data_IF_937953432543
#
_entry.id   IF_937953432543
#
_cell.length_a   1.000
_cell.length_b   1.000
_cell.length_c   1.000
_cell.angle_alpha   90.00
_cell.angle_beta   90.00
_cell.angle_gamma   90.00
#
_symmetry.space_group_name_H-M   'P 1'
#
loop_
_entity.id
_entity.type
_entity.pdbx_description
1 polymer ?
#
# COMPACT_ATOMS: atom_id res chain seq x y z
N UNK A 1 4.82 4.49 -3.14
CA UNK A 1 3.98 3.34 -2.80
C UNK A 1 3.05 3.69 -1.51
N UNK A 2 1.68 4.02 -1.08
CA UNK A 2 0.89 4.45 -0.12
C UNK A 2 0.40 3.14 0.77
N UNK A 3 0.71 3.51 1.91
CA UNK A 3 -0.20 2.58 2.95
C UNK A 3 -1.50 3.47 3.65
N UNK A 4 -2.56 2.64 3.36
CA UNK A 4 -4.02 3.62 3.56
C UNK A 4 -4.58 2.74 4.79
N UNK A 5 -5.08 3.48 5.44
CA UNK A 5 -5.84 2.85 6.78
C UNK A 5 -6.42 3.62 7.76
N UNK A 6 -7.08 3.38 8.85
CA UNK A 6 -7.60 4.35 10.17
C UNK A 6 -6.52 3.90 10.68
N UNK A 7 -6.43 4.82 11.88
CA UNK A 7 -5.19 4.91 13.04
C UNK A 7 -5.26 3.24 13.63
N UNK A 8 -4.88 3.12 13.57
CA UNK A 8 -4.18 1.15 14.79
C UNK A 8 -4.53 0.32 13.41
N UNK A 9 -4.99 0.16 12.74
CA UNK A 9 -4.91 -0.36 11.40
C UNK A 9 -3.94 -0.98 11.08
N UNK A 10 -2.65 -1.45 11.86
CA UNK A 10 -1.26 -2.03 11.44
C UNK A 10 -0.47 -1.09 9.97
N UNK A 11 -0.83 0.05 9.86
CA UNK A 11 0.09 0.99 8.99
C UNK A 11 1.95 0.61 9.11
N UNK A 12 1.97 1.14 9.98
CA UNK A 12 3.17 1.36 10.40
C UNK A 12 4.04 0.11 10.49
N UNK A 13 3.25 -0.97 11.06
CA UNK A 13 4.00 -2.29 11.31
C UNK A 13 3.93 -2.84 10.07
N UNK A 14 3.09 -3.11 9.18
CA UNK A 14 3.15 -3.36 7.29
C UNK A 14 4.73 -2.40 6.98
N UNK A 15 4.47 -1.23 7.49
CA UNK A 15 5.31 -0.76 6.94
C UNK A 15 7.21 -1.02 6.93
N UNK A 16 7.02 -1.29 8.74
CA UNK A 16 8.12 -1.39 9.40
C UNK A 16 8.40 -3.09 8.71
N UNK A 17 7.87 -3.80 8.53
CA UNK A 17 7.80 -5.43 7.93
C UNK A 17 8.36 -4.95 6.41
N UNK A 18 7.99 -4.17 5.73
CA UNK A 18 8.44 -3.85 4.10
C UNK A 18 9.81 -3.37 4.12
N UNK A 19 9.92 -2.55 4.84
CA UNK A 19 11.92 -1.71 5.34
C UNK A 19 12.47 -3.02 5.40
N UNK A 20 12.44 -3.82 6.63
CA UNK A 20 13.06 -4.57 7.30
C UNK A 20 12.99 -5.99 5.99
N UNK A 21 12.32 -6.19 5.21
CA UNK A 21 12.52 -7.08 3.92
C UNK A 21 13.31 -6.63 3.13
N UNK A 22 13.09 -5.09 2.80
CA UNK A 22 14.27 -4.62 1.24
C UNK A 22 15.32 -4.17 2.06
N UNK A 23 15.62 -4.25 3.38
CA UNK A 23 17.17 -4.33 4.17
C UNK A 23 17.27 -5.38 4.44
N UNK A 24 17.06 -6.37 3.94
CA UNK A 24 17.36 -7.58 3.79
C UNK A 24 18.13 -7.99 2.78
N UNK A 25 18.01 -8.25 2.15
CA UNK A 25 17.25 -8.37 0.93
C UNK A 25 18.02 -7.48 -0.18
N UNK A 26 18.24 -6.45 -0.47
CA UNK A 26 18.89 -5.12 -1.18
C UNK A 26 20.17 -4.39 -0.75
N UNK A 27 20.99 -4.06 -1.04
CA UNK A 27 21.84 -2.86 -0.50
C UNK A 27 21.55 -1.80 -1.02
N UNK A 28 21.29 -0.62 -0.36
CA UNK A 28 21.23 0.32 -0.53
C UNK A 28 21.26 1.45 0.96
N UNK A 29 20.37 2.66 0.33
CA UNK A 29 20.37 3.64 1.41
C UNK A 29 18.68 4.12 1.63
N UNK A 30 18.17 3.48 2.84
CA UNK A 30 16.95 3.85 3.49
C UNK A 30 16.97 5.34 4.35
N UNK A 31 16.04 6.16 3.62
CA UNK A 31 15.75 7.29 4.70
C UNK A 31 14.61 7.48 5.22
N UNK A 32 14.13 7.36 6.23
CA UNK A 32 12.73 7.44 7.44
C UNK A 32 12.61 8.89 7.76
N UNK A 33 11.85 9.48 7.70
CA UNK A 33 11.47 10.58 8.25
C UNK A 33 9.57 10.06 9.08
N UNK A 34 9.51 10.42 10.35
CA UNK A 34 8.91 9.49 10.89
C UNK A 34 8.11 10.93 12.33
N UNK A 35 7.24 11.01 12.43
CA UNK A 35 6.64 11.71 14.12
C UNK A 35 5.59 10.78 14.53
N UNK A 36 5.91 9.94 15.89
CA UNK A 36 7.00 10.03 16.37
C UNK A 36 7.85 8.48 15.16
N UNK A 37 9.22 7.66 15.68
CA UNK A 37 9.81 6.68 15.21
C UNK A 37 8.95 5.61 16.20
N UNK A 38 8.24 4.79 15.41
CA UNK A 38 7.81 3.57 16.24
C UNK A 38 8.22 2.55 16.07
N UNK A 39 9.79 2.25 15.25
CA UNK A 39 10.35 0.88 15.18
C UNK A 39 11.93 1.33 14.85
N UNK A 40 12.94 0.66 15.36
CA UNK A 40 14.03 1.01 15.20
C UNK A 40 14.41 0.28 14.32
N UNK A 41 14.91 0.32 12.91
CA UNK A 41 15.46 -0.83 12.56
C UNK A 41 17.14 -0.40 12.67
N UNK A 42 17.46 -1.88 12.24
CA UNK A 42 19.17 -2.25 12.58
C UNK A 42 19.48 -1.77 11.09
N UNK A 43 20.81 -1.63 10.69
CA UNK A 43 21.34 -2.00 9.51
C UNK A 43 21.48 -3.22 9.14
N UNK A 44 21.22 -3.78 7.98
CA UNK A 44 21.55 -5.16 7.12
C UNK A 44 22.21 -4.87 5.91
N UNK A 45 21.47 -5.37 5.05
CA UNK A 45 22.32 -5.54 3.48
C UNK A 45 22.15 -3.71 2.95
N UNK A 46 21.05 -2.74 3.43
CA UNK A 46 21.32 -1.34 3.75
C UNK A 46 21.60 -0.66 4.99
N UNK A 47 22.01 0.61 4.68
CA UNK A 47 22.50 1.91 5.56
C UNK A 47 20.72 2.28 5.80
N UNK A 48 20.43 2.38 6.90
CA UNK A 48 18.99 2.93 7.17
C UNK A 48 19.34 4.43 8.18
N UNK A 49 19.08 5.42 7.79
CA UNK A 49 19.03 6.43 8.01
C UNK A 49 17.69 6.94 8.74
N UNK A 50 17.20 7.26 10.56
CA UNK A 50 15.78 7.45 10.88
C UNK A 50 16.26 8.82 11.46
N UNK A 51 15.09 9.66 11.04
CA UNK A 51 14.92 10.88 11.46
C UNK A 51 13.39 10.82 12.30
N UNK A 52 13.22 11.47 13.45
CA UNK A 52 11.98 12.35 14.15
C UNK A 52 12.11 13.24 14.38
N UNK A 53 10.28 13.91 13.69
CA UNK A 53 9.94 15.15 13.45
C UNK A 53 10.16 15.75 15.14
N UNK A 54 10.77 17.24 15.33
CA UNK A 54 11.16 17.15 17.10
C UNK A 54 12.45 17.02 17.74
N UNK A 55 12.94 15.81 17.54
CA UNK A 55 13.87 15.31 17.80
C UNK A 55 14.88 15.56 17.21
N UNK A 56 15.30 14.90 15.76
CA UNK A 56 16.27 14.88 14.65
C UNK A 56 16.27 15.86 13.49
N UNK A 57 14.79 16.72 13.32
CA UNK A 57 14.30 17.15 12.58
C UNK A 57 13.10 18.00 13.01
N UNK A 58 13.26 19.43 12.73
CA UNK A 58 12.43 20.75 12.93
C UNK A 58 11.14 20.03 12.64
N UNK A 59 11.05 19.59 11.34
CA UNK A 59 9.45 19.82 10.41
C UNK A 59 9.78 18.56 9.58
N UNK A 60 8.67 17.94 9.00
CA UNK A 60 9.08 17.22 7.52
C UNK A 60 9.65 17.91 6.48
N UNK A 61 8.80 19.47 6.74
CA UNK A 61 9.64 20.40 5.36
C UNK A 61 11.01 20.52 5.14
N UNK A 62 11.39 20.60 6.31
CA UNK A 62 13.22 20.81 6.78
C UNK A 62 13.89 19.09 6.25
N UNK A 63 13.77 18.41 6.67
CA UNK A 63 14.04 16.67 6.68
C UNK A 63 13.78 16.73 5.32
N UNK A 64 12.77 16.56 4.24
CA UNK A 64 12.90 16.12 2.85
C UNK A 64 13.69 16.88 2.04
N UNK A 65 13.70 18.28 2.00
CA UNK A 65 14.21 19.72 1.37
C UNK A 65 15.71 19.21 1.11
N UNK A 66 16.69 18.36 2.15
CA UNK A 66 17.60 18.01 1.95
C UNK A 66 18.20 16.37 1.80
N UNK A 67 17.11 15.18 1.66
CA UNK A 67 16.95 14.53 1.65
C UNK A 67 17.53 13.75 0.17
N UNK A 68 16.98 14.35 -0.95
CA UNK A 68 17.65 13.76 -2.20
C UNK A 68 19.30 14.32 -2.24
N UNK A 69 19.79 14.83 -1.74
CA UNK A 69 21.20 14.98 -1.67
C UNK A 69 22.07 14.25 -0.83
N UNK A 70 21.03 12.96 -0.28
CA UNK A 70 21.90 11.82 0.49
C UNK A 70 21.94 10.66 -0.38
N UNK A 71 21.14 10.48 -1.52
CA UNK A 71 21.16 10.11 -2.34
C UNK A 71 20.65 8.29 -1.95
N UNK A 72 19.85 8.68 -1.41
CA UNK A 72 18.59 7.38 -0.77
C UNK A 72 18.35 6.35 -2.20
N UNK A 73 18.11 5.34 -1.81
CA UNK A 73 16.97 4.77 -2.77
C UNK A 73 15.74 4.72 -2.68
N UNK A 74 15.62 4.11 -1.25
CA UNK A 74 14.00 4.57 -0.75
C UNK A 74 14.50 5.99 0.25
N UNK A 75 12.89 6.26 0.33
CA UNK A 75 12.27 7.53 1.43
C UNK A 75 11.03 7.48 2.17
N UNK A 76 11.04 7.06 3.36
CA UNK A 76 9.77 6.75 4.11
C UNK A 76 9.39 7.84 4.44
N UNK A 77 8.01 8.70 4.35
CA UNK A 77 7.42 9.74 4.72
C UNK A 77 6.34 9.31 5.97
N UNK A 78 6.61 9.35 6.85
CA UNK A 78 5.24 8.33 7.78
C UNK A 78 4.17 8.79 7.56
N UNK A 79 3.91 10.22 7.21
CA UNK A 79 2.71 10.14 6.79
C UNK A 79 2.36 11.83 5.71
N UNK A 80 1.13 11.53 4.79
CA UNK A 80 1.06 12.58 4.05
C UNK A 80 -0.21 13.54 4.78
N UNK A 81 0.04 14.03 5.50
CA UNK A 81 -1.27 15.29 5.77
C UNK A 81 -1.63 16.41 5.13
N UNK A 82 -0.66 16.92 3.95
CA UNK A 82 -0.99 18.00 3.34
C UNK A 82 0.06 18.36 1.78
N UNK A 83 -0.16 19.15 1.04
CA UNK A 83 0.30 19.36 -0.20
C UNK A 83 1.58 19.53 0.08
N UNK A 84 2.12 20.29 0.72
CA UNK A 84 3.79 20.00 0.60
C UNK A 84 4.22 19.18 0.96
N UNK A 85 4.18 18.05 1.40
CA UNK A 85 4.46 16.56 1.92
C UNK A 85 4.02 15.93 0.45
N UNK A 86 3.17 15.78 -0.01
CA UNK A 86 2.61 15.41 -1.06
C UNK A 86 3.78 15.87 -2.16
N UNK A 87 3.69 16.82 -2.45
CA UNK A 87 4.67 17.30 -3.93
C UNK A 87 6.13 16.39 -3.55
N UNK A 88 6.74 16.51 -2.08
CA UNK A 88 7.94 15.92 -2.11
C UNK A 88 7.64 14.50 -2.06
N UNK A 89 7.03 13.96 -2.31
CA UNK A 89 6.78 12.20 -2.24
C UNK A 89 7.04 12.11 -4.01
N UNK A 90 5.61 12.92 -4.03
CA UNK A 90 6.10 13.08 -6.31
C UNK A 90 7.36 12.88 -6.83
N UNK A 91 7.58 14.21 -6.40
CA UNK A 91 9.50 14.62 -6.67
C UNK A 91 10.46 13.66 -6.89
N UNK A 92 10.15 12.93 -5.18
CA UNK A 92 11.10 11.69 -5.28
C UNK A 92 10.86 10.80 -6.00
N UNK A 93 9.58 10.30 -6.16
CA UNK A 93 8.98 9.54 -7.52
C UNK A 93 9.83 9.52 -8.91
N UNK A 94 9.16 10.44 -9.48
CA UNK A 94 9.70 11.48 -10.53
C UNK A 94 11.38 11.06 -10.97
N UNK A 95 12.41 11.04 -9.79
CA UNK A 95 13.78 10.98 -9.59
C UNK A 95 14.31 9.73 -9.42
N UNK A 96 13.08 8.99 -9.48
CA UNK A 96 13.07 7.75 -9.61
C UNK A 96 13.90 6.70 -8.24
N UNK A 97 13.59 7.26 -7.17
CA UNK A 97 13.68 7.08 -5.92
C UNK A 97 12.49 6.03 -5.67
N UNK A 98 12.23 5.31 -4.53
CA UNK A 98 10.80 4.68 -4.26
C UNK A 98 10.62 5.46 -2.81
N UNK A 99 9.46 6.21 -3.14
CA UNK A 99 8.98 6.72 -1.67
C UNK A 99 7.56 6.01 -1.69
N UNK A 100 7.92 5.89 -0.53
CA UNK A 100 6.62 5.39 0.57
C UNK A 100 6.08 6.26 1.56
N UNK A 101 5.06 5.91 2.52
CA UNK A 101 4.30 6.81 2.63
C UNK A 101 3.24 6.35 3.45
N UNK A 102 2.70 6.76 4.45
CA UNK A 102 0.97 6.28 4.94
C UNK A 102 -0.04 7.45 4.69
N UNK A 103 -0.96 7.17 4.43
CA UNK A 103 -2.39 8.04 4.03
C UNK A 103 -3.74 7.59 5.16
N UNK A 104 -4.10 8.61 5.73
CA UNK A 104 -5.60 8.64 6.81
C UNK A 104 -6.64 8.33 5.43
N UNK A 105 -7.15 7.21 5.10
CA UNK A 105 -8.13 7.26 4.49
C UNK A 105 -8.59 5.67 4.20
N UNK A 106 -10.07 5.35 4.43
CA UNK A 106 -10.75 3.98 4.83
C UNK A 106 -10.00 2.92 3.36
N UNK A 107 -10.03 3.45 1.79
CA UNK A 107 -9.67 2.39 0.72
C UNK A 107 -8.90 3.48 -0.20
N UNK A 108 -8.23 2.57 -1.17
CA UNK A 108 -7.72 3.16 -2.31
C UNK A 108 -8.29 4.94 -3.08
N UNK A 109 -9.90 4.21 -3.60
CA UNK A 109 -10.68 5.59 -3.56
C UNK A 109 -10.59 7.09 -2.95
N UNK A 110 -10.93 6.95 -1.44
CA UNK A 110 -11.15 7.67 -0.60
C UNK A 110 -9.56 8.23 -0.12
N UNK A 111 -8.52 7.32 -0.70
CA UNK A 111 -7.54 8.12 -0.50
C UNK A 111 -6.72 9.04 -1.37
N UNK A 112 -7.02 8.84 -3.00
CA UNK A 112 -7.51 9.25 -4.37
C UNK A 112 -8.02 10.53 -3.79
N UNK A 113 -9.01 10.39 -3.80
CA UNK A 113 -10.14 11.77 -2.94
C UNK A 113 -9.22 12.89 -2.28
N UNK A 114 -8.59 12.47 -1.40
CA UNK A 114 -8.24 12.93 -0.54
C UNK A 114 -6.91 13.76 -0.85
N UNK A 115 -6.22 13.30 -1.80
CA UNK A 115 -4.87 13.18 -2.12
C UNK A 115 -5.22 14.76 -3.11
N UNK A 116 -6.27 14.74 -3.90
CA UNK A 116 -6.75 15.51 -4.91
C UNK A 116 -7.28 16.97 -3.80
N UNK A 117 -7.71 16.81 -3.12
CA UNK A 117 -8.17 17.52 -2.12
C UNK A 117 -7.18 18.39 -1.41
N UNK A 118 -6.12 18.06 -1.70
CA UNK A 118 -4.99 18.45 -0.96
C UNK A 118 -4.91 19.72 -1.56
N UNK A 119 -4.49 19.62 -3.16
CA UNK A 119 -4.50 20.43 -3.82
C UNK A 119 -5.04 21.38 -4.74
N UNK A 120 -5.29 22.89 -5.21
CA UNK A 120 -6.44 23.60 -5.86
C UNK A 120 -6.49 23.31 -7.02
N UNK A 121 -7.85 23.77 -7.88
CA UNK A 121 -8.50 23.05 -8.44
C UNK A 121 -7.47 23.13 -10.17
N UNK A 122 -6.72 24.34 -10.10
CA UNK A 122 -5.79 24.15 -11.44
C UNK A 122 -4.78 23.82 -11.28
N UNK A 123 -4.00 23.04 -10.16
CA UNK A 123 -3.04 21.91 -9.93
C UNK A 123 -3.73 20.66 -9.95
N UNK A 124 -4.74 20.40 -10.06
CA UNK A 124 -5.33 18.83 -10.09
C UNK A 124 -5.05 17.87 -11.31
N UNK A 125 -5.06 18.32 -12.61
CA UNK A 125 -4.51 17.74 -13.57
C UNK A 125 -3.05 17.24 -13.54
N UNK A 126 -2.23 18.69 -13.49
CA UNK A 126 -0.75 17.97 -13.37
C UNK A 126 -0.68 16.81 -11.93
N UNK A 127 -1.10 17.00 -10.47
CA UNK A 127 -1.40 16.34 -10.04
C UNK A 127 -1.38 14.62 -10.37
N UNK A 128 -2.92 14.62 -11.17
CA UNK A 128 -3.52 13.77 -11.83
C UNK A 128 -2.16 12.98 -12.82
N UNK A 129 -1.89 13.70 -13.45
CA UNK A 129 -0.52 13.14 -14.12
C UNK A 129 0.77 12.49 -13.39
N UNK A 130 1.07 13.64 -12.44
CA UNK A 130 2.12 12.84 -12.06
C UNK A 130 2.07 11.68 -10.83
N UNK A 131 0.74 11.74 -10.34
CA UNK A 131 0.45 10.29 -9.66
C UNK A 131 0.31 9.37 -10.30
N UNK A 132 -0.26 9.36 -11.70
CA UNK A 132 -0.56 7.89 -12.41
C UNK A 132 0.87 7.51 -13.34
N UNK A 133 1.65 8.56 -13.01
CA UNK A 133 2.84 7.87 -13.85
C UNK A 133 3.94 7.23 -12.93
N UNK A 134 3.46 7.74 -11.56
CA UNK A 134 4.54 7.51 -10.34
C UNK A 134 4.16 6.48 -9.40
N UNK A 135 2.31 6.53 -9.36
CA UNK A 135 1.93 5.45 -8.71
C UNK A 135 2.57 3.73 -8.80
N UNK A 136 2.99 3.10 -7.71
CA UNK A 136 3.01 1.66 -7.61
C UNK A 136 2.52 0.93 -7.20
N UNK A 137 1.80 0.85 -6.02
CA UNK A 137 0.58 0.52 -5.39
C UNK A 137 0.06 1.41 -4.32
N UNK A 138 -1.32 1.04 -4.20
CA UNK A 138 -1.87 1.45 -3.03
C UNK A 138 -2.14 0.01 -2.09
N UNK A 139 -1.68 0.07 -0.88
CA UNK A 139 -1.97 -0.96 0.01
C UNK A 139 -3.32 -0.65 1.67
N UNK A 140 -4.11 -0.62 1.05
CA UNK A 140 -5.21 -0.31 2.30
C UNK A 140 -5.66 -1.33 3.21
N UNK A 141 -5.53 -0.85 4.81
CA UNK A 141 -5.21 -1.84 5.62
C UNK A 141 -6.57 -1.80 6.80
N UNK A 142 -7.60 -2.67 7.23
CA UNK A 142 -8.12 -3.47 7.89
C UNK A 142 -8.00 -4.01 9.10
N UNK A 143 -8.02 -3.73 10.35
CA UNK A 143 -7.99 -4.83 11.17
C UNK A 143 -9.64 -5.42 11.88
N UNK A 144 -9.66 -6.81 11.48
CA UNK A 144 -11.16 -7.40 11.71
C UNK A 144 -10.63 -8.50 13.18
N UNK A 145 -11.78 -8.97 13.42
CA UNK A 145 -11.49 -9.09 14.42
C UNK A 145 -11.58 -10.62 14.22
N UNK A 146 -11.01 -11.66 14.88
CA UNK A 146 -11.05 -12.97 14.53
C UNK A 146 -12.15 -13.88 15.65
N UNK A 147 -12.21 -15.40 15.11
CA UNK A 147 -13.43 -16.18 15.43
C UNK A 147 -12.50 -16.81 16.51
N UNK A 148 -11.32 -16.52 16.77
CA UNK A 148 -10.25 -16.73 18.07
C UNK A 148 -10.29 -15.28 19.53
N UNK A 149 -10.35 -14.19 18.83
CA UNK A 149 -10.74 -13.43 19.91
C UNK A 149 -9.71 -12.17 19.52
N UNK A 150 -8.80 -12.42 18.19
CA UNK A 150 -7.47 -12.00 17.96
C UNK A 150 -7.95 -10.77 16.94
N UNK A 151 -7.09 -10.31 16.10
CA UNK A 151 -7.35 -9.29 14.87
C UNK A 151 -6.17 -9.96 13.94
N UNK A 152 -6.93 -9.52 12.99
CA UNK A 152 -6.29 -10.16 11.05
C UNK A 152 -6.28 -8.81 10.54
N UNK A 153 -5.57 -8.63 9.41
CA UNK A 153 -5.57 -8.00 8.67
C UNK A 153 -6.38 -8.01 7.64
N UNK A 154 -7.78 -7.70 7.36
CA UNK A 154 -8.15 -7.41 5.31
C UNK A 154 -7.09 -6.22 4.92
N UNK A 155 -6.83 -6.69 3.67
CA UNK A 155 -5.49 -6.05 2.82
C UNK A 155 -6.69 -5.39 1.45
N UNK A 156 -6.34 -4.38 1.25
CA UNK A 156 -6.67 -4.23 -0.38
C UNK A 156 -5.48 -4.05 -0.88
N UNK A 157 -5.38 -4.12 -2.30
CA UNK A 157 -4.03 -3.36 -3.12
C UNK A 157 -4.68 -3.09 -4.78
N UNK A 158 -4.17 -2.33 -4.65
CA UNK A 158 -4.44 -1.75 -5.46
C UNK A 158 -2.89 -1.51 -6.39
N UNK A 159 -2.54 -1.80 -7.51
CA UNK A 159 -1.39 -1.50 -8.12
C UNK A 159 -1.53 -0.67 -9.51
N UNK A 160 -0.42 0.24 -9.88
CA UNK A 160 -0.12 0.99 -10.46
C UNK A 160 -0.05 0.41 -12.35
N UNK A 161 -0.85 -0.33 -12.70
CA UNK A 161 -1.04 -1.36 -14.05
C UNK A 161 -1.02 -0.03 -14.67
N UNK A 162 -1.00 -0.03 -16.47
CA UNK A 162 -1.60 0.68 -17.22
C UNK A 162 -2.89 1.03 -17.33
N UNK A 163 -3.35 0.62 -17.27
CA UNK A 163 -5.19 0.93 -16.50
C UNK A 163 -5.66 1.53 -15.81
N UNK A 164 -4.89 0.98 -14.58
CA UNK A 164 -5.17 2.32 -12.96
C UNK A 164 -4.85 3.63 -13.71
N UNK A 165 -3.42 3.69 -13.73
CA UNK A 165 -2.62 4.79 -14.22
C UNK A 165 -3.51 5.69 -15.26
N UNK A 166 -3.80 5.31 -16.55
CA UNK A 166 -4.47 5.70 -17.69
C UNK A 166 -6.25 6.38 -16.72
N UNK A 167 -7.40 5.49 -15.99
CA UNK A 167 -7.95 6.55 -14.99
C UNK A 167 -7.52 7.11 -13.83
N UNK A 168 -6.44 6.95 -13.44
CA UNK A 168 -5.94 8.47 -12.50
C UNK A 168 -5.92 9.88 -13.66
N UNK A 169 -5.02 9.59 -15.23
CA UNK A 169 -4.88 10.26 -15.54
C UNK A 169 -6.52 11.53 -16.17
N UNK A 170 -7.29 10.54 -16.12
CA UNK A 170 -8.81 10.77 -16.32
C UNK A 170 -9.67 11.36 -15.20
N UNK A 171 -9.14 11.17 -14.14
CA UNK A 171 -10.02 11.38 -12.92
C UNK A 171 -11.43 10.62 -13.02
N UNK A 172 -11.46 9.14 -13.73
CA UNK A 172 -12.12 8.10 -13.49
C UNK A 172 -12.36 7.03 -12.27
N UNK A 173 -11.92 7.46 -11.06
CA UNK A 173 -11.79 7.21 -9.78
C UNK A 173 -13.20 5.93 -9.35
N UNK A 174 -14.02 5.98 -9.87
CA UNK A 174 -15.29 5.37 -9.57
C UNK A 174 -14.87 4.19 -10.36
N UNK A 175 -14.39 3.79 -11.31
CA UNK A 175 -14.00 2.52 -12.24
C UNK A 175 -12.85 1.46 -11.70
N UNK A 176 -12.16 2.52 -10.66
CA UNK A 176 -11.02 1.57 -9.87
C UNK A 176 -11.10 0.07 -9.62
N UNK A 177 -12.01 0.19 -8.87
CA UNK A 177 -12.57 -0.80 -7.95
C UNK A 177 -13.01 -1.71 -9.13
N UNK A 178 -13.99 -2.14 -9.82
CA UNK A 178 -14.23 -2.61 -11.10
C UNK A 178 -12.84 -3.37 -11.72
N UNK A 179 -11.63 -2.51 -11.79
CA UNK A 179 -10.66 -3.22 -12.76
C UNK A 179 -10.08 -3.80 -11.64
N UNK A 180 -9.75 -3.65 -10.78
CA UNK A 180 -9.11 -4.24 -9.38
C UNK A 180 -9.88 -5.24 -9.21
N UNK A 181 -10.94 -5.88 -8.85
CA UNK A 181 -11.77 -7.10 -8.97
C UNK A 181 -11.20 -7.92 -10.16
N UNK A 182 -10.69 -7.34 -11.20
CA UNK A 182 -10.90 -8.13 -12.49
C UNK A 182 -9.23 -8.41 -12.57
N UNK A 183 -8.59 -7.81 -11.88
CA UNK A 183 -7.48 -8.04 -11.96
C UNK A 183 -6.53 -8.42 -10.73
N UNK A 184 -7.02 -9.66 -10.30
CA UNK A 184 -7.01 -10.55 -9.03
C UNK A 184 -5.99 -11.35 -9.51
N UNK A 185 -5.65 -11.68 -10.87
CA UNK A 185 -4.12 -12.70 -11.64
C UNK A 185 -3.15 -12.14 -11.18
N UNK A 186 -3.50 -10.25 -11.52
CA UNK A 186 -1.78 -9.67 -11.03
C UNK A 186 -1.64 -9.17 -9.19
N UNK A 187 -2.49 -10.19 -8.66
CA UNK A 187 -2.16 -9.29 -7.48
C UNK A 187 -3.17 -8.13 -6.64
N UNK A 188 -4.10 -7.79 -7.66
CA UNK A 188 -5.01 -6.61 -6.92
C UNK A 188 -5.47 -7.86 -6.20
N UNK A 189 -6.74 -7.11 -5.18
CA UNK A 189 -7.80 -7.42 -4.59
C UNK A 189 -8.25 -6.64 -3.16
N UNK A 190 -9.76 -6.25 -3.78
CA UNK A 190 -10.46 -5.91 -3.07
C UNK A 190 -10.80 -5.69 -1.39
N UNK A 191 -11.12 -4.38 -0.86
CA UNK A 191 -11.46 -5.05 0.66
C UNK A 191 -12.75 -6.39 0.64
N UNK A 192 -13.68 -6.34 -0.53
CA UNK A 192 -14.70 -7.16 -0.25
C UNK A 192 -14.40 -8.36 -0.73
N UNK A 193 -13.68 -8.82 -1.55
CA UNK A 193 -12.59 -10.17 -1.36
C UNK A 193 -11.58 -10.51 -0.03
N UNK A 194 -11.29 -9.54 0.07
CA UNK A 194 -10.34 -10.12 1.22
C UNK A 194 -11.34 -10.13 2.57
N UNK A 195 -12.68 -9.93 2.73
CA UNK A 195 -13.09 -10.55 3.78
C UNK A 195 -14.22 -11.45 3.61
N UNK A 196 -14.62 -11.45 2.16
CA UNK A 196 -15.14 -12.87 1.61
C UNK A 196 -13.88 -14.15 1.86
N UNK A 197 -12.62 -13.93 1.71
CA UNK A 197 -11.89 -15.20 1.49
C UNK A 197 -11.93 -14.88 3.34
N UNK A 198 -11.86 -14.57 4.12
CA UNK A 198 -11.26 -14.46 5.84
C UNK A 198 -12.68 -15.56 6.32
N UNK A 199 -13.99 -14.93 6.01
CA UNK A 199 -14.95 -15.87 6.52
C UNK A 199 -15.21 -17.30 5.80
N UNK A 200 -15.00 -16.91 4.32
CA UNK A 200 -15.00 -18.76 4.00
C UNK A 200 -13.66 -19.59 4.81
N UNK A 201 -12.99 -18.92 4.78
CA UNK A 201 -12.04 -19.77 5.81
C UNK A 201 -12.19 -19.63 7.13
N UNK A 202 -13.29 -19.30 7.83
CA UNK A 202 -13.83 -19.45 8.98
C UNK A 202 -13.25 -18.53 9.98
N UNK A 203 -11.84 -17.86 9.43
CA UNK A 203 -11.11 -17.22 10.09
C UNK A 203 -12.27 -15.87 11.31
N UNK A 204 -12.94 -15.38 10.10
CA UNK A 204 -13.68 -14.55 10.60
C UNK A 204 -15.51 -14.74 10.01
N UNK A 205 -16.02 -13.94 11.45
CA UNK A 205 -17.58 -14.11 11.09
C UNK A 205 -18.21 -13.47 10.10
N UNK A 206 -19.56 -13.94 9.65
CA UNK A 206 -20.30 -13.10 8.66
C UNK A 206 -20.35 -11.79 8.90
N UNK A 207 -20.48 -11.61 10.03
CA UNK A 207 -21.70 -10.24 10.64
C UNK A 207 -20.05 -9.54 10.64
N UNK A 208 -19.02 -9.93 11.25
CA UNK A 208 -17.71 -9.09 10.93
C UNK A 208 -17.11 -8.77 9.70
N UNK A 209 -17.39 -9.70 8.30
CA UNK A 209 -16.76 -9.42 7.09
C UNK A 209 -17.88 -8.27 6.66
N UNK A 210 -19.58 -8.43 7.13
CA UNK A 210 -20.38 -7.49 6.58
C UNK A 210 -20.52 -5.73 7.05
N UNK A 211 -20.17 -5.93 8.05
CA UNK A 211 -19.67 -5.12 9.23
C UNK A 211 -18.37 -4.38 8.31
N UNK A 212 -17.48 -4.73 8.26
CA UNK A 212 -16.06 -4.31 7.74
C UNK A 212 -16.04 -4.07 6.28
N UNK A 213 -17.20 -4.59 5.14
CA UNK A 213 -17.30 -4.65 3.80
C UNK A 213 -17.63 -2.97 3.19
N UNK A 214 -17.03 -2.66 1.90
CA UNK A 214 -17.33 -1.62 0.99
C UNK A 214 -18.71 -1.73 0.45
N UNK A 215 -19.23 -3.17 0.08
CA UNK A 215 -20.54 -3.46 -0.44
C UNK A 215 -20.99 -4.49 0.66
N UNK A 216 -21.77 -4.51 2.06
CA UNK A 216 -22.47 -5.55 2.29
C UNK A 216 -23.22 -6.01 1.68
N UNK A 217 -24.01 -5.87 0.58
CA UNK A 217 -24.61 -6.74 0.04
C UNK A 217 -23.78 -7.62 -0.95
N UNK A 218 -22.88 -7.43 -1.35
CA UNK A 218 -21.94 -7.76 -2.67
C UNK A 218 -21.57 -8.97 -1.97
N UNK A 219 -20.66 -8.36 -0.40
CA UNK A 219 -20.48 -10.09 0.23
C UNK A 219 -21.22 -11.01 0.54
N UNK A 220 -22.59 -10.43 1.28
CA UNK A 220 -23.41 -11.32 1.61
C UNK A 220 -23.93 -11.96 0.59
N UNK A 221 -24.37 -11.59 -0.79
CA UNK A 221 -25.00 -12.65 -1.95
C UNK A 221 -23.88 -13.49 -1.95
N UNK A 222 -22.27 -13.10 -2.49
CA UNK A 222 -21.41 -13.89 -2.59
C UNK A 222 -21.52 -14.99 -1.51
N UNK A 223 -21.32 -14.52 -0.32
CA UNK A 223 -21.51 -15.78 1.03
C UNK A 223 -22.49 -16.75 0.64
N UNK A 224 -23.56 -16.26 0.69
CA UNK A 224 -24.93 -17.04 0.30
C UNK A 224 -24.90 -18.31 -0.66
N UNK A 225 -24.25 -17.37 -2.16
CA UNK A 225 -24.36 -18.39 -2.80
C UNK A 225 -23.24 -19.80 -2.60
N UNK A 226 -22.33 -19.34 -2.38
CA UNK A 226 -20.93 -20.30 -1.68
C UNK A 226 -21.72 -21.07 -0.41
N UNK A 227 -22.58 -21.05 0.48
CA UNK A 227 -23.50 -21.76 1.66
C UNK A 227 -24.42 -22.66 0.64
N UNK A 228 -25.15 -22.45 -0.33
CA UNK A 228 -26.07 -23.05 -0.91
C UNK A 228 -25.70 -24.03 -2.43
N UNK A 229 -24.02 -23.76 -2.77
CA UNK A 229 -23.74 -24.41 -3.75
C UNK A 229 -23.21 -25.94 -2.58
N UNK A 230 -23.51 -25.96 -1.62
CA UNK A 230 -22.75 -26.59 -0.64
C UNK A 230 -20.92 -26.76 -0.65
N UNK A 231 -20.13 -27.87 -0.49
CA UNK A 231 -19.10 -28.13 -0.51
C UNK A 231 -19.03 -28.45 -2.09
N UNK A 232 -18.91 -27.50 -2.91
CA UNK A 232 -18.79 -28.05 -4.36
C UNK A 232 -17.12 -28.07 -4.39
N UNK A 233 -17.05 -29.68 -4.95
CA UNK A 233 -15.66 -30.34 -5.30
C UNK A 233 -14.57 -29.53 -6.13
N UNK A 234 -14.44 -28.20 -6.40
CA UNK A 234 -13.64 -27.21 -6.61
C UNK A 234 -13.33 -26.71 -5.45
N UNK A 235 -12.56 -27.97 -4.46
CA UNK A 235 -11.44 -27.38 -3.65
C UNK A 235 -10.50 -26.42 -4.76
N UNK A 236 -10.76 -24.80 -4.35
CA UNK A 236 -9.76 -23.85 -4.30
C UNK A 236 -9.77 -24.48 -3.42
N UNK A 237 -8.21 -25.38 -3.06
CA UNK A 237 -7.33 -25.48 -1.97
C UNK A 237 -6.99 -24.19 -1.24
N UNK A 238 -6.82 -24.15 0.61
CA UNK A 238 -6.41 -23.13 0.99
C UNK A 238 -5.26 -22.45 0.20
N UNK A 239 -5.49 -21.56 -0.55
CA UNK A 239 -4.36 -20.68 -1.25
C UNK A 239 -3.77 -20.93 -0.20
N UNK A 240 -2.95 -21.96 -0.60
CA UNK A 240 -1.42 -21.78 0.09
C UNK A 240 -0.69 -20.65 -0.16
N UNK A 241 -0.71 -19.76 0.54
CA UNK A 241 0.13 -18.52 0.53
C UNK A 241 1.10 -18.32 -0.67
N UNK A 242 0.13 -18.47 -2.22
CA UNK A 242 1.21 -18.76 -3.22
C UNK A 242 2.46 -17.65 -3.15
N UNK A 243 3.60 -18.59 -3.05
CA UNK A 243 4.95 -17.71 -2.78
C UNK A 243 4.61 -16.61 -3.76
N UNK A 244 4.32 -15.39 -3.55
CA UNK A 244 3.83 -13.93 -4.24
C UNK A 244 4.03 -14.23 -5.46
N UNK A 245 3.66 -14.42 -6.34
CA UNK A 245 3.73 -14.90 -7.87
C UNK A 245 4.86 -13.78 -7.81
N UNK A 246 6.14 -14.15 -7.77
CA UNK A 246 7.26 -13.38 -7.96
C UNK A 246 7.77 -12.06 -9.15
N UNK A 247 6.53 -11.43 -8.40
CA UNK A 247 6.59 -10.01 -9.11
C UNK A 247 7.84 -9.53 -8.93
N UNK A 248 8.57 -9.55 -10.25
CA UNK A 248 9.74 -9.36 -10.41
C UNK A 248 10.25 -7.94 -9.54
N UNK A 249 11.14 -8.10 -8.79
CA UNK A 249 11.33 -6.94 -7.82
C UNK A 249 12.11 -6.47 -8.49
N UNK A 250 12.62 -6.38 -9.73
CA UNK A 250 13.31 -5.84 -10.61
C UNK A 250 12.68 -4.78 -11.67
N UNK A 251 10.88 -4.93 -11.38
CA UNK A 251 9.92 -3.58 -12.11
C UNK A 251 10.06 -2.80 -11.27
N UNK A 252 10.15 -3.10 -9.57
CA UNK A 252 10.25 -2.26 -9.01
C UNK A 252 10.86 -1.38 -8.45
N UNK A 253 12.36 -1.69 -9.38
CA UNK A 253 13.46 -0.73 -9.59
C UNK A 253 14.14 -1.25 -7.46
N UNK A 254 13.86 -1.87 -7.32
CA UNK A 254 14.34 -2.69 -5.75
C UNK A 254 15.44 -3.96 -6.32
N UNK A 255 16.07 -3.92 -7.07
CA UNK A 255 17.06 -4.94 -7.31
C UNK A 255 18.38 -3.94 -8.15
N UNK A 256 19.22 -4.07 -7.75
CA UNK A 256 20.70 -3.51 -8.18
C UNK A 256 20.82 -3.77 -9.28
N UNK A 257 21.23 -4.08 -10.75
CA UNK A 257 21.77 -4.49 -11.45
C UNK A 257 23.40 -5.00 -11.53
N UNK A 258 23.90 -4.21 -10.23
CA UNK A 258 25.31 -4.71 -9.76
C UNK A 258 25.13 -6.21 -9.19
N UNK A 259 24.25 -6.49 -8.64
CA UNK A 259 23.97 -7.89 -8.08
C UNK A 259 24.10 -9.10 -8.94
N UNK A 260 24.47 -9.03 -9.86
CA UNK A 260 24.97 -10.88 -11.02
C UNK A 260 26.04 -10.89 -10.97
N UNK A 261 26.49 -12.22 -10.24
CA UNK A 261 27.74 -12.44 -10.49
C UNK A 261 28.02 -12.72 -11.39
N UNK A 262 29.28 -11.97 -11.42
CA UNK A 262 30.06 -12.26 -12.96
C UNK A 262 30.98 -13.12 -13.09
N UNK A 263 30.28 -13.61 -14.26
CA UNK A 263 31.19 -14.66 -15.17
C UNK A 263 32.46 -14.92 -14.93
#
# INVERSE_FOLDING_TARGET
VLFVGATGSGKSTSLAALIDHRNRHASGHIITIEDPVEFIHKHKRSIINQREVGVDTRSFHAALKNTLRQAPDVILIGEIRDRETMEHALAFADTGHLAISTLHANNANQALDRIINFFPEERRPQLLHDLGNNLKAFVSQRLVKTTDGKRRAAVEVMLGTPTIRDLIHRNELTELKGIMEKSTNLGMQTFDNALYDLAVEGAITEDEALKNADSANNVRLRLKLHSEDGPSTIATAPRAPQPAAQVDVKDWGLVDERDEPGN
#
